data_IF_351153446390
#
_entry.id   IF_351153446390
#
_cell.length_a   1.000
_cell.length_b   1.000
_cell.length_c   1.000
_cell.angle_alpha   90.00
_cell.angle_beta   90.00
_cell.angle_gamma   90.00
#
_symmetry.space_group_name_H-M   'P 1'
#
loop_
_entity.id
_entity.type
_entity.pdbx_description
1 polymer ?
#
# COMPACT_ATOMS: atom_id res chain seq x y z
N UNK A 1 34.72 -4.85 12.73
CA UNK A 1 35.11 -4.13 11.26
C UNK A 1 34.10 -3.76 11.43
N UNK A 2 34.29 -1.87 11.26
CA UNK A 2 33.18 -0.55 11.20
C UNK A 2 33.09 -0.23 9.93
N UNK A 3 32.01 -0.58 9.31
CA UNK A 3 31.60 -0.16 8.22
C UNK A 3 31.16 1.13 7.44
N UNK A 4 31.64 2.67 7.88
CA UNK A 4 31.28 3.78 7.53
C UNK A 4 30.21 3.81 6.66
N UNK A 5 29.22 4.06 6.35
CA UNK A 5 27.85 3.82 5.39
C UNK A 5 27.22 5.12 5.48
N UNK A 6 27.64 5.98 5.18
CA UNK A 6 26.53 7.61 4.50
C UNK A 6 25.23 6.82 4.93
N UNK A 7 24.02 7.36 5.87
CA UNK A 7 22.97 6.89 6.11
C UNK A 7 22.46 8.21 4.91
N UNK A 8 21.23 7.19 4.05
CA UNK A 8 20.25 8.32 3.14
C UNK A 8 19.75 8.70 4.11
N UNK A 9 19.52 10.63 3.77
CA UNK A 9 18.80 11.29 4.28
C UNK A 9 17.30 10.78 4.12
N UNK A 10 16.45 10.81 4.98
CA UNK A 10 14.56 10.62 5.04
C UNK A 10 14.27 12.19 4.70
N UNK A 11 13.87 11.71 3.12
CA UNK A 11 13.36 13.10 2.22
C UNK A 11 11.47 12.70 3.28
N UNK A 12 10.83 13.91 3.41
CA UNK A 12 9.27 14.25 3.90
C UNK A 12 8.90 14.76 2.88
N UNK A 13 7.55 14.11 2.42
CA UNK A 13 6.43 15.12 2.03
C UNK A 13 5.27 15.24 2.49
N UNK A 14 4.33 16.00 2.42
CA UNK A 14 3.40 16.69 2.87
C UNK A 14 2.11 15.40 1.73
N UNK A 15 1.67 15.14 2.14
CA UNK A 15 -0.08 14.76 1.20
C UNK A 15 -1.82 15.34 2.22
N UNK A 16 -2.10 15.71 1.50
CA UNK A 16 -3.78 15.87 1.76
C UNK A 16 -4.52 15.19 0.88
N UNK A 17 -5.53 14.53 2.44
CA UNK A 17 -6.67 13.54 2.10
C UNK A 17 -8.05 14.01 2.45
N UNK A 18 -9.18 13.61 2.26
CA UNK A 18 -9.95 13.56 2.89
C UNK A 18 -10.19 12.14 4.13
N UNK A 19 -10.76 12.61 5.09
CA UNK A 19 -10.50 11.42 6.10
C UNK A 19 -12.18 11.52 6.12
N UNK A 20 -12.16 10.24 5.45
CA UNK A 20 -13.67 10.03 5.89
C UNK A 20 -13.90 9.09 6.48
N UNK A 21 -13.11 8.04 7.10
CA UNK A 21 -13.40 7.55 8.67
C UNK A 21 -13.97 8.15 9.56
N UNK A 22 -13.77 9.76 9.62
CA UNK A 22 -14.73 10.71 10.38
C UNK A 22 -15.43 11.51 10.21
N UNK A 23 -15.99 11.29 8.48
CA UNK A 23 -17.42 11.80 8.24
C UNK A 23 -18.92 11.04 9.17
N UNK A 24 -19.60 12.63 9.63
CA UNK A 24 -20.31 12.35 10.16
C UNK A 24 -21.43 11.79 9.24
N UNK A 25 -22.18 10.68 9.25
CA UNK A 25 -23.15 10.15 8.28
C UNK A 25 -24.70 10.91 8.03
N UNK A 26 -24.25 11.56 9.25
CA UNK A 26 -25.95 12.12 9.29
C UNK A 26 -26.15 13.55 8.69
N UNK A 27 -24.81 14.44 8.80
CA UNK A 27 -24.48 15.63 7.98
C UNK A 27 -24.26 15.25 6.31
N UNK A 28 -23.94 13.79 6.33
CA UNK A 28 -23.77 13.22 4.72
C UNK A 28 -25.13 13.26 4.20
N UNK A 29 -25.92 12.63 4.69
CA UNK A 29 -27.67 12.39 4.54
C UNK A 29 -28.43 13.82 4.40
N UNK A 30 -28.10 14.73 5.24
CA UNK A 30 -28.62 16.08 5.19
C UNK A 30 -27.99 16.44 3.95
N UNK A 31 -26.76 16.48 3.41
CA UNK A 31 -26.53 17.75 2.17
C UNK A 31 -26.52 16.46 1.08
N UNK A 32 -26.70 15.09 1.25
CA UNK A 32 -27.51 14.35 0.02
C UNK A 32 -29.16 14.64 -0.09
N UNK A 33 -29.60 15.24 0.97
CA UNK A 33 -31.28 15.55 0.22
C UNK A 33 -31.22 17.16 -0.23
N UNK A 34 -30.34 18.04 0.31
CA UNK A 34 -29.65 19.33 -0.27
C UNK A 34 -29.63 18.77 -1.98
N UNK A 35 -28.71 17.97 -2.12
CA UNK A 35 -28.04 17.63 -3.07
C UNK A 35 -28.38 17.63 -4.26
N UNK A 36 -28.82 18.00 -5.13
CA UNK A 36 -29.73 18.22 -6.49
C UNK A 36 -29.60 16.38 -7.21
N UNK A 37 -29.09 15.45 -6.46
CA UNK A 37 -28.54 13.89 -7.08
C UNK A 37 -30.02 13.53 -7.48
N UNK A 38 -30.92 13.93 -6.88
CA UNK A 38 -32.41 12.84 -7.67
C UNK A 38 -32.53 13.32 -9.01
N UNK A 39 -32.23 14.69 -9.63
CA UNK A 39 -32.71 15.01 -10.70
C UNK A 39 -31.61 14.36 -11.93
N UNK A 40 -30.42 13.35 -10.98
CA UNK A 40 -29.93 12.26 -12.07
C UNK A 40 -30.60 11.65 -12.69
N UNK A 41 -31.92 11.40 -11.97
CA UNK A 41 -32.87 10.20 -12.56
C UNK A 41 -33.21 10.67 -13.89
N UNK A 42 -33.80 12.11 -14.02
CA UNK A 42 -34.08 12.85 -15.25
C UNK A 42 -33.36 13.20 -16.55
N UNK A 43 -32.08 12.64 -16.61
CA UNK A 43 -30.94 13.02 -17.59
C UNK A 43 -30.93 11.42 -18.45
N UNK A 44 -31.30 12.06 -19.44
CA UNK A 44 -31.23 10.51 -20.49
C UNK A 44 -30.08 9.88 -21.19
N UNK A 45 -29.35 10.79 -21.55
CA UNK A 45 -27.88 10.65 -21.55
C UNK A 45 -27.16 9.66 -20.99
N UNK A 46 -26.83 8.16 -20.94
CA UNK A 46 -25.91 7.36 -19.43
C UNK A 46 -24.80 7.98 -19.25
N UNK A 47 -24.24 8.86 -20.49
CA UNK A 47 -22.85 9.80 -19.66
C UNK A 47 -23.22 10.68 -18.91
N UNK A 48 -24.35 11.84 -19.49
CA UNK A 48 -24.29 13.01 -18.64
C UNK A 48 -25.08 12.52 -16.94
N UNK A 49 -25.58 11.10 -16.92
CA UNK A 49 -26.10 10.85 -15.40
C UNK A 49 -24.54 10.43 -14.88
N UNK A 50 -24.11 9.62 -15.11
CA UNK A 50 -22.47 9.43 -14.63
C UNK A 50 -22.19 10.97 -14.12
N UNK A 51 -21.78 11.76 -15.44
CA UNK A 51 -21.06 12.80 -14.68
C UNK A 51 -21.69 13.58 -13.71
N UNK A 52 -23.26 13.58 -13.92
CA UNK A 52 -23.93 14.62 -12.61
C UNK A 52 -24.06 13.86 -11.08
N UNK A 53 -24.23 12.64 -11.14
CA UNK A 53 -24.01 11.79 -10.42
C UNK A 53 -22.63 12.49 -9.44
N UNK A 54 -21.85 11.93 -10.53
CA UNK A 54 -19.92 12.24 -9.69
C UNK A 54 -19.75 13.69 -9.25
N UNK A 55 -20.51 14.26 -9.73
CA UNK A 55 -19.88 16.18 -9.90
C UNK A 55 -21.17 16.08 -7.70
N UNK A 56 -22.17 15.86 -8.04
CA UNK A 56 -23.39 16.16 -6.70
C UNK A 56 -22.56 15.24 -5.53
N UNK A 57 -21.79 13.96 -5.96
CA UNK A 57 -21.18 13.44 -4.64
C UNK A 57 -20.15 14.18 -4.13
N UNK A 58 -19.65 14.36 -5.11
CA UNK A 58 -18.18 14.76 -4.78
C UNK A 58 -18.28 16.52 -4.14
N UNK A 59 -19.58 17.13 -4.49
CA UNK A 59 -19.73 18.24 -3.82
C UNK A 59 -20.43 18.26 -2.59
N UNK A 60 -20.73 17.25 -2.28
CA UNK A 60 -21.52 16.53 -1.16
C UNK A 60 -20.08 16.59 -0.22
N UNK A 61 -19.40 15.71 -0.58
CA UNK A 61 -17.98 15.00 0.18
C UNK A 61 -17.45 16.25 0.47
N UNK A 62 -16.91 17.08 -0.22
CA UNK A 62 -16.13 18.69 -0.61
C UNK A 62 -16.82 19.46 0.94
N UNK A 63 -18.28 18.74 1.06
CA UNK A 63 -18.62 19.82 2.67
C UNK A 63 -18.40 18.85 3.39
N UNK A 64 -18.66 17.64 3.94
CA UNK A 64 -18.76 16.61 4.94
C UNK A 64 -17.59 16.16 5.25
N UNK A 65 -16.99 15.82 4.59
CA UNK A 65 -15.80 15.58 4.60
C UNK A 65 -14.08 15.89 5.30
N UNK A 66 -13.78 16.29 6.05
CA UNK A 66 -12.83 17.12 6.34
C UNK A 66 -11.52 16.57 5.76
N UNK A 67 -11.08 17.64 5.51
CA UNK A 67 -9.90 17.51 4.56
C UNK A 67 -8.45 17.47 5.43
N UNK A 68 -7.34 16.84 5.52
CA UNK A 68 -6.31 16.84 6.86
C UNK A 68 -5.11 16.26 5.77
N UNK A 69 -4.00 17.16 6.33
CA UNK A 69 -2.73 17.14 5.79
C UNK A 69 -1.90 16.46 6.63
N UNK A 70 -1.40 15.67 6.11
CA UNK A 70 -0.18 14.71 7.06
C UNK A 70 1.29 14.76 6.18
N UNK A 71 2.50 15.74 6.86
CA UNK A 71 3.85 14.73 6.78
C UNK A 71 4.22 13.80 7.01
N UNK A 72 4.60 13.07 5.91
CA UNK A 72 5.22 11.81 5.23
C UNK A 72 6.53 11.35 5.25
N UNK A 73 7.43 10.05 5.85
CA UNK A 73 8.80 10.19 5.51
C UNK A 73 8.91 8.74 4.57
N UNK A 74 9.05 9.87 3.64
CA UNK A 74 9.74 8.98 2.01
C UNK A 74 11.01 8.54 2.21
N UNK A 75 10.47 7.00 2.81
CA UNK A 75 11.84 5.79 2.80
C UNK A 75 12.29 5.17 1.65
N UNK A 76 12.84 5.67 1.17
CA UNK A 76 13.45 4.92 -0.50
C UNK A 76 13.44 3.44 0.10
N UNK A 77 13.08 2.80 -0.54
CA UNK A 77 12.75 1.00 -0.67
C UNK A 77 14.35 0.57 -0.06
N UNK A 78 14.39 -0.48 0.55
CA UNK A 78 15.94 -1.08 0.52
C UNK A 78 16.48 -1.17 -0.60
N UNK A 79 18.04 -0.63 -0.56
CA UNK A 79 18.39 -0.58 -2.68
C UNK A 79 18.62 -1.79 -2.88
N UNK A 80 19.17 -2.84 -1.60
CA UNK A 80 19.23 -4.29 -1.37
C UNK A 80 18.27 -5.23 -1.45
N UNK A 81 16.83 -4.83 -1.63
CA UNK A 81 15.31 -5.69 -1.27
C UNK A 81 14.64 -5.40 -2.82
N UNK A 82 15.53 -6.16 -3.99
CA UNK A 82 15.22 -6.77 -5.49
C UNK A 82 13.61 -7.41 -5.26
N UNK A 83 13.42 -7.44 -6.56
CA UNK A 83 11.70 -8.33 -6.92
C UNK A 83 12.45 -10.16 -6.48
N UNK A 84 13.19 -10.35 -7.12
CA UNK A 84 13.97 -11.30 -6.72
C UNK A 84 13.82 -11.90 -4.97
N UNK A 85 14.32 -11.34 -4.58
CA UNK A 85 13.52 -11.27 -2.61
C UNK A 85 12.30 -11.20 -2.95
N UNK A 86 11.78 -10.59 -2.72
CA UNK A 86 9.96 -10.69 -2.73
C UNK A 86 9.84 -12.12 -3.52
N UNK A 87 9.75 -12.60 -4.45
CA UNK A 87 9.44 -13.72 -5.42
C UNK A 87 9.60 -15.01 -4.21
N UNK A 88 11.00 -14.76 -3.91
CA UNK A 88 11.92 -16.07 -3.22
C UNK A 88 10.86 -15.75 -1.73
N UNK A 89 10.66 -14.97 -1.19
CA UNK A 89 9.69 -14.81 0.02
C UNK A 89 8.25 -15.23 -0.17
N UNK A 90 7.31 -14.99 -1.23
CA UNK A 90 6.40 -15.24 -1.77
C UNK A 90 6.16 -16.79 -1.81
N UNK A 91 7.43 -17.55 -2.48
CA UNK A 91 7.34 -18.98 -2.32
C UNK A 91 7.71 -19.46 -0.87
N UNK A 92 8.28 -18.88 -0.51
CA UNK A 92 8.67 -19.80 1.28
C UNK A 92 7.55 -19.47 1.47
N UNK A 93 6.91 -18.15 2.21
CA UNK A 93 4.94 -17.93 2.78
C UNK A 93 4.17 -19.09 1.82
N UNK A 94 4.29 -19.71 0.95
CA UNK A 94 3.26 -20.57 0.51
C UNK A 94 3.78 -21.90 0.96
N UNK A 95 4.93 -22.18 1.19
CA UNK A 95 5.01 -23.26 1.33
C UNK A 95 5.09 -23.55 2.78
N UNK A 96 5.21 -22.17 4.03
CA UNK A 96 4.95 -22.40 5.06
C UNK A 96 3.28 -22.45 5.62
N UNK A 97 2.45 -21.81 4.51
CA UNK A 97 1.34 -22.30 4.43
C UNK A 97 0.46 -23.65 4.06
N UNK A 98 1.09 -24.29 3.12
CA UNK A 98 0.98 -25.92 3.00
C UNK A 98 1.38 -26.45 4.00
N UNK A 99 2.33 -26.47 4.73
CA UNK A 99 3.10 -27.35 5.78
C UNK A 99 2.11 -27.19 6.87
N UNK A 100 1.65 -25.76 7.24
CA UNK A 100 0.67 -25.74 8.34
C UNK A 100 -0.53 -25.63 7.54
N UNK A 101 -1.11 -26.28 7.02
CA UNK A 101 -2.29 -27.00 6.99
C UNK A 101 -2.08 -28.22 6.73
N UNK A 102 -1.05 -29.36 6.48
CA UNK A 102 -0.38 -30.04 5.94
C UNK A 102 -0.24 -31.26 7.18
N UNK A 103 0.98 -30.73 8.04
CA UNK A 103 1.33 -30.88 9.09
C UNK A 103 2.75 -32.09 8.62
N UNK A 104 2.65 -32.15 7.05
CA UNK A 104 3.77 -33.67 6.97
C UNK A 104 4.90 -32.75 6.81
N UNK A 105 5.82 -33.95 6.88
CA UNK A 105 7.51 -33.98 6.81
C UNK A 105 7.71 -33.06 5.72
N UNK A 106 7.27 -34.20 4.95
CA UNK A 106 7.75 -33.64 3.36
C UNK A 106 7.89 -32.02 3.00
N UNK A 107 6.93 -31.32 3.51
CA UNK A 107 6.14 -30.15 3.18
C UNK A 107 6.90 -29.00 4.28
N UNK A 108 7.18 -29.35 5.36
CA UNK A 108 8.29 -28.83 6.20
C UNK A 108 9.62 -28.76 5.83
N UNK A 109 10.28 -29.91 5.18
CA UNK A 109 11.59 -29.99 4.96
C UNK A 109 11.42 -28.96 2.90
N UNK A 110 10.46 -29.28 2.72
CA UNK A 110 9.94 -27.82 1.32
C UNK A 110 10.10 -26.30 2.20
N UNK A 111 9.64 -26.13 3.03
CA UNK A 111 9.23 -24.65 3.40
C UNK A 111 11.12 -24.09 4.28
N UNK A 112 11.66 -25.06 5.19
CA UNK A 112 13.09 -24.99 5.61
C UNK A 112 13.39 -24.57 4.38
N UNK A 113 13.80 -25.39 3.23
CA UNK A 113 14.52 -25.16 1.90
C UNK A 113 14.47 -23.64 1.24
N UNK A 114 13.24 -23.76 1.39
CA UNK A 114 12.63 -22.21 0.29
C UNK A 114 13.22 -21.32 1.83
N UNK A 115 13.10 -21.36 2.86
CA UNK A 115 13.62 -20.48 4.20
C UNK A 115 15.61 -20.14 4.36
N UNK A 116 15.92 -21.24 3.92
CA UNK A 116 17.61 -21.03 3.92
C UNK A 116 17.70 -19.74 2.74
N UNK A 117 16.96 -20.34 1.58
CA UNK A 117 16.74 -19.82 0.19
C UNK A 117 17.02 -18.59 0.36
N UNK A 118 15.81 -17.80 0.36
CA UNK A 118 15.66 -16.78 1.07
C UNK A 118 16.84 -15.89 2.11
N UNK A 119 17.48 -16.66 2.85
CA UNK A 119 18.20 -16.17 3.84
C UNK A 119 19.25 -16.19 3.25
N UNK A 120 19.92 -16.78 2.30
CA UNK A 120 21.22 -16.81 1.64
C UNK A 120 20.96 -15.47 0.69
N UNK A 121 20.15 -15.46 -0.11
CA UNK A 121 19.76 -14.34 -1.24
C UNK A 121 19.82 -13.07 -0.68
N UNK A 122 18.91 -12.57 0.84
CA UNK A 122 18.77 -11.59 1.44
C UNK A 122 20.70 -11.38 1.90
N UNK A 123 21.41 -12.21 2.48
CA UNK A 123 22.79 -11.77 2.82
C UNK A 123 23.67 -11.07 1.58
N UNK A 124 22.96 -12.50 0.10
CA UNK A 124 24.46 -12.17 -0.83
C UNK A 124 23.85 -10.79 -1.57
N UNK A 125 22.33 -10.61 -1.52
CA UNK A 125 22.42 -8.97 -1.98
C UNK A 125 22.95 -7.57 -1.23
N UNK A 126 22.86 -7.97 0.66
CA UNK A 126 23.36 -7.31 0.98
C UNK A 126 25.04 -7.07 1.09
N UNK A 127 25.42 -7.90 1.24
CA UNK A 127 26.77 -8.12 0.62
C UNK A 127 26.99 -7.59 -0.40
N UNK A 128 26.64 -7.97 -1.68
CA UNK A 128 27.14 -7.36 -2.99
C UNK A 128 26.94 -5.39 -3.06
N UNK A 129 25.46 -4.92 -2.26
CA UNK A 129 25.49 -3.76 -2.11
C UNK A 129 26.74 -3.23 -1.40
N UNK A 130 26.96 -3.71 0.26
CA UNK A 130 27.75 -2.87 0.71
C UNK A 130 29.35 -3.27 0.55
N UNK A 131 29.51 -4.17 -0.93
CA UNK A 131 30.77 -4.35 -1.68
C UNK A 131 30.93 -3.20 -2.51
N UNK A 132 29.68 -2.99 -3.24
CA UNK A 132 29.61 -1.65 -4.62
C UNK A 132 29.83 -0.81 -3.71
N UNK A 133 29.01 -0.32 -2.65
CA UNK A 133 29.16 0.87 -2.14
C UNK A 133 29.62 1.23 -1.17
N UNK A 134 31.24 0.53 -1.32
CA UNK A 134 32.65 0.98 -0.13
C UNK A 134 33.30 1.81 -0.80
N UNK A 135 33.21 3.11 -0.27
CA UNK A 135 34.47 4.01 0.01
C UNK A 135 35.73 3.67 0.31
#
# INVERSE_FOLDING_TARGET
MNLNIKRATISTREITFGKFKSMNSDEFRSSLDFSRISETASIQNVHQKAVHFNECIQYVLDQVVPIQTKTIKDRPGNVWFNEEIREAKRGRNRAERKWRQTGLVDHREIYHAAKVGVTRLIENSKASYYRQNRN
#
